data_IF_901406011603
#
_entry.id   IF_901406011603
#
_cell.length_a   1.000
_cell.length_b   1.000
_cell.length_c   1.000
_cell.angle_alpha   90.00
_cell.angle_beta   90.00
_cell.angle_gamma   90.00
#
_symmetry.space_group_name_H-M   'P 1'
#
loop_
_entity.id
_entity.type
_entity.pdbx_description
1 polymer ?
#
# COMPACT_ATOMS: atom_id res chain seq x y z
N UNK A 1 -5.77 -6.34 13.63
CA UNK A 1 -5.24 -7.33 12.17
C UNK A 1 -5.43 -8.55 12.95
N UNK A 2 -5.74 -9.35 13.69
CA UNK A 2 -5.99 -10.56 14.32
C UNK A 2 -6.84 -11.46 13.55
N UNK A 3 -7.86 -11.07 13.13
CA UNK A 3 -8.67 -12.23 12.13
C UNK A 3 -7.88 -12.31 10.98
N UNK A 4 -7.30 -11.56 10.15
CA UNK A 4 -6.25 -12.06 9.19
C UNK A 4 -5.16 -12.75 9.49
N UNK A 5 -4.70 -12.37 10.39
CA UNK A 5 -3.17 -12.20 10.60
C UNK A 5 -3.70 -14.32 11.04
N UNK A 6 -4.87 -14.72 11.75
CA UNK A 6 -5.07 -16.21 12.04
C UNK A 6 -5.17 -17.07 11.08
N UNK A 7 -6.17 -16.25 9.82
CA UNK A 7 -5.95 -17.35 8.26
C UNK A 7 -4.97 -17.77 7.80
N UNK A 8 -4.16 -16.24 7.36
CA UNK A 8 -3.07 -16.31 7.05
C UNK A 8 -1.96 -17.33 8.10
N UNK A 9 -1.93 -17.21 9.05
CA UNK A 9 -1.00 -17.81 9.92
C UNK A 9 -1.01 -19.48 9.67
N UNK A 10 -3.02 -20.00 9.53
CA UNK A 10 -3.25 -21.28 9.33
C UNK A 10 -3.08 -21.90 8.03
N UNK A 11 -3.55 -21.01 6.84
CA UNK A 11 -3.00 -21.34 5.66
C UNK A 11 -1.49 -21.34 5.29
N UNK A 12 -0.51 -20.31 5.89
CA UNK A 12 0.70 -20.54 5.52
C UNK A 12 1.51 -22.17 6.78
N UNK A 13 1.05 -22.46 7.33
CA UNK A 13 1.26 -23.64 8.20
C UNK A 13 0.87 -24.61 8.17
N UNK A 14 -0.45 -24.68 7.24
CA UNK A 14 -0.91 -25.99 6.28
C UNK A 14 0.58 -26.29 5.06
N UNK A 15 0.45 -25.31 4.59
CA UNK A 15 1.18 -25.07 3.18
C UNK A 15 2.93 -25.40 3.41
N UNK A 16 3.72 -25.12 4.33
CA UNK A 16 4.78 -25.26 5.09
C UNK A 16 4.79 -26.46 5.90
N UNK A 17 4.29 -27.36 5.88
CA UNK A 17 4.24 -28.60 7.20
C UNK A 17 4.27 -28.37 8.60
N UNK A 18 4.12 -26.85 8.98
CA UNK A 18 4.86 -26.21 10.20
C UNK A 18 3.30 -26.23 11.22
N UNK A 19 3.65 -26.09 12.81
CA UNK A 19 2.80 -25.52 13.35
C UNK A 19 3.35 -24.25 14.36
N UNK A 20 2.88 -23.42 15.22
CA UNK A 20 3.24 -22.51 15.65
C UNK A 20 2.32 -21.40 15.36
N UNK A 21 3.36 -19.78 15.52
CA UNK A 21 2.81 -18.73 15.80
C UNK A 21 3.70 -18.61 13.87
N UNK A 22 3.07 -17.76 13.48
CA UNK A 22 3.94 -17.50 12.14
C UNK A 22 4.15 -15.81 11.87
N UNK A 23 3.14 -14.84 12.51
CA UNK A 23 3.51 -13.44 12.72
C UNK A 23 3.92 -13.29 14.16
N UNK A 24 4.70 -12.20 13.91
CA UNK A 24 5.03 -11.78 15.66
C UNK A 24 3.98 -10.62 16.08
N UNK A 25 3.52 -10.31 17.36
CA UNK A 25 2.36 -9.87 18.00
C UNK A 25 2.53 -8.55 17.92
N UNK A 26 3.39 -8.19 16.66
CA UNK A 26 3.39 -6.20 16.48
C UNK A 26 3.10 -5.79 14.97
N UNK A 27 1.99 -5.42 14.70
CA UNK A 27 1.91 -4.30 13.56
C UNK A 27 1.84 -3.07 14.05
N UNK A 28 2.31 -2.32 13.27
CA UNK A 28 1.99 -1.23 13.15
C UNK A 28 1.32 -0.43 12.55
N UNK A 29 0.45 0.30 13.31
CA UNK A 29 -0.50 0.90 12.95
C UNK A 29 -0.80 2.18 12.69
N UNK A 30 -0.41 3.19 11.41
CA UNK A 30 -0.55 4.69 11.28
C UNK A 30 -1.41 5.22 10.84
N UNK A 31 -2.24 6.20 11.39
CA UNK A 31 -3.74 6.86 10.63
C UNK A 31 -3.16 7.63 9.54
N UNK A 32 -3.57 7.73 8.82
CA UNK A 32 -2.55 8.48 7.66
C UNK A 32 -3.55 10.05 7.81
N UNK A 33 -3.52 11.31 8.12
CA UNK A 33 -4.01 12.10 8.01
C UNK A 33 -3.95 13.72 7.02
N UNK A 34 -3.27 13.39 5.78
CA UNK A 34 -3.32 13.90 5.38
C UNK A 34 -3.13 13.00 3.52
N UNK A 35 -3.50 13.70 2.44
CA UNK A 35 -3.50 13.75 1.17
C UNK A 35 -2.10 12.73 0.99
N UNK A 36 -1.00 14.43 1.62
CA UNK A 36 0.06 14.10 1.16
C UNK A 36 0.91 13.03 1.33
N UNK A 37 0.54 12.45 2.89
CA UNK A 37 0.92 11.33 3.81
C UNK A 37 0.16 10.16 2.91
N UNK A 38 -0.68 10.07 2.48
CA UNK A 38 -1.21 9.17 1.85
C UNK A 38 -0.60 8.74 0.65
N UNK A 39 -0.26 9.78 -0.04
CA UNK A 39 0.51 9.72 -1.56
C UNK A 39 1.90 8.66 -0.71
N UNK A 40 2.49 9.38 0.01
CA UNK A 40 4.17 9.01 0.11
C UNK A 40 3.97 7.54 0.70
N UNK A 41 2.72 7.21 1.41
CA UNK A 41 2.50 5.83 1.65
C UNK A 41 2.06 4.87 0.90
N UNK A 42 1.40 5.25 -0.73
CA UNK A 42 1.48 4.54 -1.53
C UNK A 42 2.89 4.29 -2.13
N UNK A 43 3.67 5.68 -2.57
CA UNK A 43 4.74 5.22 -3.30
C UNK A 43 5.49 4.10 -2.12
N UNK A 44 5.65 4.54 -0.94
CA UNK A 44 6.34 3.59 -0.20
C UNK A 44 6.18 2.20 -0.05
N UNK A 45 4.86 2.08 -0.68
CA UNK A 45 4.18 0.15 -0.69
C UNK A 45 4.94 -0.13 -2.26
N UNK A 46 4.89 0.80 -3.28
CA UNK A 46 4.91 0.42 -4.25
C UNK A 46 6.27 0.04 -4.62
N UNK A 47 7.08 1.31 -4.28
CA UNK A 47 8.78 1.18 -3.91
C UNK A 47 9.41 0.09 -2.99
N UNK A 48 8.69 -0.82 -1.92
CA UNK A 48 9.00 -1.39 -0.90
C UNK A 48 10.16 -2.77 -1.17
N UNK A 49 9.91 -3.14 -2.80
CA UNK A 49 10.77 -4.00 -3.00
C UNK A 49 12.17 -3.49 -3.48
N UNK A 50 12.85 -2.04 -3.48
CA UNK A 50 13.65 -1.58 -3.88
C UNK A 50 14.35 -1.00 -2.70
N UNK A 51 13.41 -0.78 -1.69
CA UNK A 51 13.73 -0.21 -0.60
C UNK A 51 14.30 -1.62 0.80
N UNK A 52 13.60 -2.43 0.00
CA UNK A 52 14.60 -3.81 0.35
C UNK A 52 15.27 -4.22 0.06
N UNK A 53 15.50 -4.38 -1.15
CA UNK A 53 16.68 -4.67 -1.88
C UNK A 53 17.84 -4.05 -1.60
N UNK A 54 17.86 -2.80 -1.42
CA UNK A 54 19.29 -1.80 -0.79
C UNK A 54 19.33 -2.34 0.59
N UNK A 55 18.70 -2.33 1.55
CA UNK A 55 18.62 -2.58 3.02
C UNK A 55 19.19 -3.95 2.89
N UNK A 56 18.98 -4.75 2.31
CA UNK A 56 19.00 -6.56 2.79
C UNK A 56 21.14 -6.60 1.30
N UNK A 57 21.11 -5.43 0.96
CA UNK A 57 22.39 -5.19 0.42
C UNK A 57 22.29 -6.28 -1.38
N UNK A 58 20.97 -6.27 -1.55
CA UNK A 58 20.81 -7.20 -2.82
C UNK A 58 20.47 -6.00 -4.03
N UNK A 59 20.68 -6.70 -4.99
CA UNK A 59 20.72 -5.91 -6.71
C UNK A 59 19.48 -4.88 -6.40
N UNK A 60 18.93 -4.33 -7.03
CA UNK A 60 17.63 -3.39 -7.10
C UNK A 60 17.29 -4.22 -8.21
N UNK A 61 15.82 -4.52 -7.94
CA UNK A 61 15.13 -5.32 -8.62
C UNK A 61 14.63 -4.19 -10.08
N UNK A 62 14.20 -5.01 -10.97
CA UNK A 62 13.59 -4.40 -12.38
C UNK A 62 12.40 -4.74 -12.28
N UNK A 63 11.10 -4.14 -13.09
CA UNK A 63 10.10 -3.64 -13.16
C UNK A 63 9.52 -3.36 -11.93
N UNK A 64 8.37 -4.11 -12.36
CA UNK A 64 7.25 -4.07 -10.95
C UNK A 64 7.28 -5.07 -10.14
N UNK A 65 6.79 -4.96 -8.89
CA UNK A 65 7.12 -5.69 -7.85
C UNK A 65 5.56 -6.87 -8.16
N UNK A 66 5.83 -8.26 -9.14
CA UNK A 66 4.95 -9.34 -8.76
C UNK A 66 3.87 -9.80 -7.74
N UNK A 67 4.82 -8.95 -6.49
CA UNK A 67 3.53 -9.17 -5.20
C UNK A 67 2.45 -7.67 -5.09
N UNK A 68 2.97 -6.96 -5.67
CA UNK A 68 2.46 -5.72 -5.07
C UNK A 68 1.58 -5.58 -6.35
N UNK A 69 -0.04 -4.71 -5.45
CA UNK A 69 -0.84 -4.53 -6.95
C UNK A 69 -0.82 -3.83 -7.88
N UNK A 70 0.12 -3.30 -8.34
CA UNK A 70 0.67 -2.18 -9.30
C UNK A 70 0.70 -3.33 -10.45
N UNK A 71 1.01 -4.53 -10.04
CA UNK A 71 1.35 -5.48 -11.58
C UNK A 71 -0.11 -6.14 -11.57
N UNK A 72 -1.11 -6.15 -11.31
CA UNK A 72 -2.66 -5.99 -11.25
C UNK A 72 -3.65 -5.53 -12.17
N UNK A 73 -2.47 -4.43 -12.94
CA UNK A 73 -3.66 -2.94 -13.85
C UNK A 73 -4.04 -4.16 -15.25
N UNK A 74 -3.86 -5.32 -15.31
CA UNK A 74 -4.19 -6.11 -16.59
C UNK A 74 -5.36 -6.68 -16.19
N UNK A 75 -5.75 -7.09 -15.07
CA UNK A 75 -6.61 -8.02 -14.53
C UNK A 75 -7.82 -7.81 -13.45
N UNK A 76 -9.19 -7.14 -14.38
CA UNK A 76 -10.56 -6.67 -13.59
C UNK A 76 -10.46 -5.12 -13.49
N UNK A 77 -11.90 -5.06 -13.54
CA UNK A 77 -12.19 -3.63 -12.87
C UNK A 77 -10.75 -3.32 -12.32
N UNK A 78 -10.64 -1.61 -12.26
CA UNK A 78 -9.64 -0.95 -11.12
C UNK A 78 -9.75 -0.70 -10.28
N UNK A 79 -8.48 -1.22 -9.18
CA UNK A 79 -8.45 -1.53 -7.74
C UNK A 79 -9.19 -0.26 -7.20
N UNK A 80 -9.31 0.86 -7.61
CA UNK A 80 -9.88 1.88 -7.32
C UNK A 80 -10.58 1.87 -8.11
N UNK A 81 -12.66 2.00 -8.19
CA UNK A 81 -13.39 2.86 -8.59
C UNK A 81 -13.13 4.00 -9.86
N UNK A 82 -13.60 4.33 -10.97
CA UNK A 82 -12.62 5.83 -11.61
C UNK A 82 -13.48 6.81 -10.66
N UNK A 83 -12.65 7.83 -9.97
CA UNK A 83 -13.55 9.11 -9.67
C UNK A 83 -14.28 9.62 -11.05
N UNK A 84 -15.49 9.80 -10.70
CA UNK A 84 -16.67 10.27 -11.05
C UNK A 84 -16.91 11.32 -10.86
N UNK A 85 -16.73 12.18 -9.31
CA UNK A 85 -17.08 13.37 -9.09
C UNK A 85 -15.88 14.19 -8.96
N UNK A 86 -16.15 15.59 -9.38
CA UNK A 86 -15.43 16.57 -9.39
C UNK A 86 -14.20 16.63 -8.26
N UNK A 87 -14.68 16.42 -7.09
CA UNK A 87 -13.95 16.69 -5.77
C UNK A 87 -12.99 15.60 -5.69
N UNK A 88 -12.77 14.78 -6.52
CA UNK A 88 -12.07 13.21 -6.56
C UNK A 88 -11.42 13.17 -7.79
N UNK A 89 -11.85 13.97 -9.25
CA UNK A 89 -11.32 14.45 -10.17
C UNK A 89 -10.01 15.26 -9.57
N UNK A 90 -10.33 16.83 -9.18
CA UNK A 90 -9.76 17.37 -9.20
C UNK A 90 -8.78 17.94 -7.71
N UNK A 91 -9.12 17.64 -6.75
CA UNK A 91 -9.11 17.50 -5.83
C UNK A 91 -9.85 18.66 -5.01
N UNK A 92 -9.88 18.70 -3.65
CA UNK A 92 -10.51 20.43 -2.77
C UNK A 92 -9.60 21.58 -3.28
N UNK A 93 -9.71 22.97 -3.53
CA UNK A 93 -8.64 23.78 -3.43
C UNK A 93 -8.78 24.69 -1.86
N UNK A 94 -7.22 24.71 -1.42
CA UNK A 94 -7.26 25.33 -0.41
C UNK A 94 -7.98 26.98 -0.06
N UNK A 95 -8.95 27.49 0.49
CA UNK A 95 -9.43 28.23 0.64
C UNK A 95 -8.64 29.60 0.87
N UNK A 96 -7.39 29.01 0.86
CA UNK A 96 -5.70 29.82 1.13
C UNK A 96 -5.43 30.89 -0.54
N UNK A 97 -5.86 30.14 -0.88
CA UNK A 97 -5.43 30.68 -2.62
C UNK A 97 -7.13 31.84 -3.23
N UNK A 98 -7.80 32.25 -2.62
CA UNK A 98 -8.61 33.11 -2.68
C UNK A 98 -8.15 34.39 -2.31
N UNK A 99 -7.52 34.27 -1.41
CA UNK A 99 -7.18 35.92 -0.71
C UNK A 99 -6.41 36.97 -1.13
N UNK A 100 -5.92 36.47 -2.50
CA UNK A 100 -4.37 36.82 -3.31
C UNK A 100 -5.01 37.77 -4.68
N UNK A 101 -6.27 37.27 -4.99
CA UNK A 101 -6.97 37.72 -6.27
C UNK A 101 -8.10 38.49 -6.17
N UNK A 102 -7.86 39.76 -5.28
CA UNK A 102 -8.78 41.24 -5.28
C UNK A 102 -8.15 41.88 -5.41
#
# INVERSE_FOLDING_TARGET
MKGLEVRMARALNKVMHRTGPVFADRYHAHLLTSPREAANAVRYVLENWIVHAERNGEPAPSGVDPYCSAVSHDSGPPLVADAHWWMLCVGAKRRTELAFAA
#
